data_IF_154819527752
#
_entry.id   IF_154819527752
#
_cell.length_a   1.000
_cell.length_b   1.000
_cell.length_c   1.000
_cell.angle_alpha   90.00
_cell.angle_beta   90.00
_cell.angle_gamma   90.00
#
_symmetry.space_group_name_H-M   'P 1'
#
loop_
_entity.id
_entity.type
_entity.pdbx_description
1 polymer ?
#
# COMPACT_ATOMS: atom_id res chain seq x y z
N UNK A 1 9.72 6.55 -16.28
CA UNK A 1 11.66 6.93 -16.80
C UNK A 1 12.14 6.50 -15.22
N UNK A 2 13.02 5.35 -15.52
CA UNK A 2 13.48 5.62 -13.80
C UNK A 2 14.88 6.48 -13.14
N UNK A 3 15.07 7.21 -12.63
CA UNK A 3 16.11 7.91 -12.37
C UNK A 3 16.91 6.78 -11.61
N UNK A 4 18.57 6.90 -12.20
CA UNK A 4 19.54 6.46 -11.49
C UNK A 4 20.07 6.97 -10.52
N UNK A 5 20.47 5.98 -9.46
CA UNK A 5 20.89 6.14 -7.55
C UNK A 5 22.50 6.81 -7.80
N UNK A 6 22.74 7.86 -7.63
CA UNK A 6 23.97 8.70 -7.77
C UNK A 6 24.70 8.65 -6.39
N UNK A 7 25.84 8.58 -6.10
CA UNK A 7 26.26 8.78 -4.89
C UNK A 7 26.19 10.43 -4.40
N UNK A 8 25.51 11.30 -4.77
CA UNK A 8 24.66 12.54 -4.60
C UNK A 8 23.31 12.37 -3.62
N UNK A 9 22.60 11.09 -4.17
CA UNK A 9 21.14 10.73 -4.34
C UNK A 9 20.93 9.77 -3.19
N UNK A 10 22.22 9.03 -3.23
CA UNK A 10 22.59 8.01 -1.96
C UNK A 10 21.58 8.41 -0.15
N UNK A 11 22.63 9.47 0.11
CA UNK A 11 22.10 9.69 1.82
C UNK A 11 20.36 10.22 1.71
N UNK A 12 19.58 10.82 0.67
CA UNK A 12 18.45 10.77 0.94
C UNK A 12 17.42 9.67 0.67
N UNK A 13 17.40 9.08 -0.66
CA UNK A 13 17.08 7.60 -0.31
C UNK A 13 17.40 6.47 0.86
N UNK A 14 18.67 6.55 1.64
CA UNK A 14 18.87 6.02 2.98
C UNK A 14 18.14 6.88 4.18
N UNK A 15 17.62 7.93 4.43
CA UNK A 15 16.97 8.37 5.23
C UNK A 15 15.42 7.90 4.95
N UNK A 16 14.49 8.01 3.92
CA UNK A 16 13.85 7.46 3.50
C UNK A 16 13.53 5.99 4.01
N UNK A 17 14.42 4.80 3.53
CA UNK A 17 14.56 3.84 3.57
C UNK A 17 14.93 3.39 5.31
N UNK A 18 15.33 4.07 5.94
CA UNK A 18 15.02 3.47 7.27
C UNK A 18 14.00 4.61 8.02
N UNK A 19 12.68 4.74 7.06
CA UNK A 19 12.25 5.39 7.79
C UNK A 19 10.80 4.37 7.36
N UNK A 20 10.74 3.84 6.61
CA UNK A 20 9.84 2.86 5.96
C UNK A 20 8.63 1.66 6.80
N UNK A 21 9.72 1.37 7.99
CA UNK A 21 8.79 0.72 9.27
C UNK A 21 8.11 1.63 9.68
N UNK A 22 8.22 2.65 10.12
CA UNK A 22 7.42 3.62 10.70
C UNK A 22 6.52 3.87 10.14
N UNK A 23 6.69 3.95 8.76
CA UNK A 23 5.11 4.71 7.99
C UNK A 23 4.19 3.49 7.52
N UNK A 24 5.11 2.29 7.59
CA UNK A 24 4.31 0.75 7.57
C UNK A 24 3.20 0.89 8.45
N UNK A 25 3.79 0.99 9.86
CA UNK A 25 2.55 1.16 10.65
C UNK A 25 1.95 1.56 11.21
N UNK A 26 2.50 3.37 10.98
CA UNK A 26 1.11 4.61 10.50
C UNK A 26 0.33 3.78 9.72
N UNK A 27 0.57 3.59 8.38
CA UNK A 27 -0.96 3.37 7.40
C UNK A 27 -1.35 1.56 7.61
N UNK A 28 -0.03 0.61 8.46
CA UNK A 28 -1.45 -0.47 8.61
C UNK A 28 -1.98 -0.37 10.01
N UNK A 29 -1.29 0.32 11.14
CA UNK A 29 -2.63 0.67 11.97
C UNK A 29 -4.43 1.61 11.03
N UNK A 30 -3.81 2.50 10.53
CA UNK A 30 -5.32 3.13 9.97
C UNK A 30 -5.86 2.04 9.20
N UNK A 31 -5.58 1.33 8.71
CA UNK A 31 -6.06 0.03 7.59
C UNK A 31 -7.27 -0.54 8.63
N UNK A 32 -5.76 -1.15 9.66
CA UNK A 32 -6.52 -1.86 10.89
C UNK A 32 -7.59 -1.33 11.60
N UNK A 33 -7.41 -0.17 11.90
CA UNK A 33 -8.49 0.40 12.89
C UNK A 33 -9.57 0.68 12.28
N UNK A 34 -9.72 0.69 10.75
CA UNK A 34 -10.91 1.27 9.91
C UNK A 34 -11.20 0.54 8.61
N UNK A 35 -11.14 -1.22 9.04
CA UNK A 35 -11.23 -1.35 7.73
C UNK A 35 -12.40 -2.31 7.01
N UNK A 36 -13.68 -2.04 8.36
CA UNK A 36 -14.77 -2.11 8.68
C UNK A 36 -15.82 -0.59 8.14
N UNK A 37 -15.45 0.87 8.77
CA UNK A 37 -15.85 1.81 8.86
C UNK A 37 -15.09 2.75 7.40
N UNK A 38 -14.59 2.38 7.09
CA UNK A 38 -13.28 3.21 6.11
C UNK A 38 -14.05 3.21 4.70
N UNK A 39 -14.80 3.78 3.98
CA UNK A 39 -15.44 2.95 2.58
C UNK A 39 -14.34 2.30 1.43
N UNK A 40 -13.36 3.01 1.23
CA UNK A 40 -12.68 2.80 0.24
C UNK A 40 -11.78 1.59 0.69
N UNK A 41 -11.94 1.22 2.22
CA UNK A 41 -10.98 0.02 2.71
C UNK A 41 -12.13 -1.23 2.40
N UNK A 42 -12.89 -0.70 2.70
CA UNK A 42 -14.14 -1.76 2.72
C UNK A 42 -14.42 -2.05 1.20
N UNK A 43 -14.89 -1.57 0.39
CA UNK A 43 -14.78 -1.62 -0.97
C UNK A 43 -13.80 -2.28 -1.71
N UNK A 44 -12.13 -1.73 -1.66
CA UNK A 44 -11.37 -2.78 -1.59
C UNK A 44 -11.52 -3.81 -0.99
N UNK A 45 -11.85 -4.27 -0.12
CA UNK A 45 -12.17 -5.68 0.39
C UNK A 45 -13.41 -6.91 -0.33
N UNK A 46 -14.04 -6.02 -0.60
CA UNK A 46 -15.44 -6.64 -1.67
C UNK A 46 -15.01 -7.05 -2.87
N UNK A 47 -13.93 -6.17 -3.40
CA UNK A 47 -13.59 -6.24 -5.17
C UNK A 47 -12.97 -7.41 -5.09
N UNK A 48 -11.62 -7.55 -3.71
CA UNK A 48 -11.20 -8.62 -3.92
C UNK A 48 -11.89 -9.77 -3.84
N UNK A 49 -13.02 -10.24 -2.98
CA UNK A 49 -14.08 -11.37 -2.94
C UNK A 49 -15.12 -11.32 -4.43
N UNK A 50 -14.64 -10.02 -5.14
CA UNK A 50 -16.08 -10.09 -6.23
C UNK A 50 -14.90 -10.67 -7.75
N UNK A 51 -13.97 -10.27 -7.48
CA UNK A 51 -12.79 -10.84 -8.78
C UNK A 51 -12.41 -12.13 -8.77
N UNK A 52 -12.73 -12.66 -7.46
CA UNK A 52 -11.53 -14.43 -7.49
C UNK A 52 -12.50 -15.26 -7.64
N UNK A 53 -12.85 -16.41 -8.42
CA UNK A 53 -13.51 -17.24 -8.04
C UNK A 53 -13.48 -17.79 -6.82
N UNK A 54 -14.90 -18.18 -6.26
CA UNK A 54 -14.82 -18.83 -4.66
C UNK A 54 -14.11 -20.05 -4.58
N UNK A 55 -14.17 -20.61 -5.09
CA UNK A 55 -12.99 -22.09 -4.77
C UNK A 55 -11.77 -21.85 -4.76
N UNK A 56 -11.36 -20.82 -4.95
CA UNK A 56 -9.66 -20.09 -5.62
C UNK A 56 -9.45 -20.04 -3.90
N UNK A 57 -10.74 -18.60 -3.46
CA UNK A 57 -10.73 -17.95 -2.50
C UNK A 57 -10.80 -19.14 -1.01
N UNK A 58 -11.65 -19.67 -1.15
CA UNK A 58 -11.54 -21.39 -0.10
C UNK A 58 -10.51 -21.50 0.12
N UNK A 59 -9.78 -21.72 -1.26
CA UNK A 59 -7.94 -22.81 -1.26
C UNK A 59 -6.89 -21.69 -0.71
N UNK A 60 -7.16 -20.32 -1.03
CA UNK A 60 -6.49 -19.13 -0.96
C UNK A 60 -6.26 -18.78 0.67
N UNK A 61 -7.35 -18.95 1.43
CA UNK A 61 -7.82 -18.73 2.61
C UNK A 61 -7.77 -20.36 3.41
N UNK A 62 -7.72 -21.24 2.78
CA UNK A 62 -7.75 -22.60 3.64
C UNK A 62 -8.56 -22.37 4.68
N UNK A 63 -10.23 -22.41 4.10
CA UNK A 63 -11.65 -22.08 4.79
C UNK A 63 -12.13 -23.39 4.45
N UNK A 64 -13.57 -23.81 5.00
CA UNK A 64 -14.28 -24.68 4.66
C UNK A 64 -15.08 -24.09 3.31
N UNK A 65 -15.39 -22.76 3.57
CA UNK A 65 -16.56 -22.69 2.90
C UNK A 65 -16.17 -20.45 2.72
N UNK A 66 -16.96 -19.90 1.33
CA UNK A 66 -17.05 -18.56 1.37
C UNK A 66 -17.46 -18.06 2.22
N UNK A 67 -18.29 -18.56 3.12
CA UNK A 67 -18.96 -17.71 4.20
C UNK A 67 -18.24 -17.56 5.75
N UNK A 68 -16.86 -18.01 5.83
CA UNK A 68 -16.04 -18.51 6.27
C UNK A 68 -14.81 -17.55 6.01
N UNK A 69 -15.14 -16.55 4.98
CA UNK A 69 -14.28 -15.84 4.24
C UNK A 69 -14.33 -14.20 4.98
N UNK A 70 -14.21 -13.74 6.26
CA UNK A 70 -14.44 -12.50 6.81
C UNK A 70 -13.08 -11.60 6.14
N UNK A 71 -13.76 -10.40 6.10
CA UNK A 71 -12.76 -8.96 6.53
C UNK A 71 -11.46 -9.22 7.37
N UNK A 72 -11.32 -10.01 7.80
CA UNK A 72 -10.02 -10.29 9.06
C UNK A 72 -9.19 -11.26 8.69
N UNK A 73 -9.74 -12.12 7.54
CA UNK A 73 -9.18 -12.94 6.86
C UNK A 73 -8.43 -12.62 5.70
N UNK A 74 -8.85 -10.88 5.37
CA UNK A 74 -7.96 -10.55 4.26
C UNK A 74 -6.82 -10.13 4.65
N UNK A 75 -7.54 -9.14 5.87
CA UNK A 75 -6.29 -8.58 6.67
C UNK A 75 -5.01 -9.38 6.89
N UNK A 76 -5.31 -10.87 7.55
CA UNK A 76 -4.29 -11.76 7.79
C UNK A 76 -3.13 -12.04 6.88
N UNK A 77 -3.85 -12.27 5.41
CA UNK A 77 -3.01 -12.22 3.93
C UNK A 77 -2.75 -10.78 3.25
N UNK A 78 -3.24 -9.68 3.51
CA UNK A 78 -2.87 -8.66 2.85
C UNK A 78 -1.43 -8.04 2.96
N UNK A 79 -0.59 -7.87 1.98
CA UNK A 79 0.80 -7.92 2.20
C UNK A 79 1.10 -6.27 1.15
N UNK A 80 2.53 -5.69 2.14
CA UNK A 80 2.91 -4.61 1.07
C UNK A 80 3.64 -5.50 0.14
N UNK A 81 3.06 -4.55 -0.81
CA UNK A 81 3.33 -5.25 -2.60
C UNK A 81 4.70 -4.52 -3.01
N UNK A 82 4.65 -2.99 -2.75
CA UNK A 82 5.67 -2.15 -3.82
C UNK A 82 5.52 -0.81 -3.08
N UNK A 83 6.53 -0.32 -2.92
CA UNK A 83 7.18 1.07 -2.71
C UNK A 83 7.18 1.87 -4.00
N UNK A 84 6.89 2.86 -3.88
CA UNK A 84 7.06 3.37 -5.10
C UNK A 84 7.63 5.07 -4.37
N UNK A 85 8.32 5.56 -4.77
CA UNK A 85 9.12 7.17 -5.12
C UNK A 85 8.68 7.95 -5.87
N UNK A 86 8.29 9.32 -5.81
CA UNK A 86 8.06 10.28 -6.84
C UNK A 86 8.44 11.41 -6.56
N UNK A 87 8.77 12.32 -7.69
CA UNK A 87 9.24 13.79 -6.83
C UNK A 87 7.78 14.52 -7.46
N UNK A 88 7.84 15.34 -6.03
CA UNK A 88 6.69 16.59 -6.16
C UNK A 88 6.11 16.99 -7.71
N UNK A 89 5.34 17.38 -8.13
CA UNK A 89 4.67 18.07 -9.13
C UNK A 89 5.26 19.47 -9.59
N UNK A 90 5.63 20.39 -8.35
CA UNK A 90 5.93 21.38 -8.04
C UNK A 90 7.10 22.37 -7.49
N UNK A 91 8.52 21.16 -8.02
CA UNK A 91 9.72 21.66 -7.36
C UNK A 91 10.51 22.47 -8.21
N UNK A 92 10.58 23.68 -8.45
CA UNK A 92 11.60 24.14 -8.73
C UNK A 92 12.94 23.51 -7.97
N UNK A 93 13.66 23.38 -8.76
CA UNK A 93 15.27 22.52 -8.00
C UNK A 93 15.71 23.19 -7.49
N UNK A 94 15.52 24.25 -6.27
CA UNK A 94 16.46 25.61 -5.35
C UNK A 94 16.26 24.65 -4.32
N UNK A 95 15.72 24.00 -3.69
CA UNK A 95 15.81 23.86 -2.43
C UNK A 95 17.17 22.26 -2.42
N UNK A 96 18.01 22.08 -1.75
CA UNK A 96 19.42 21.65 -1.32
C UNK A 96 18.86 20.23 -0.67
N UNK A 97 17.87 19.70 -0.54
CA UNK A 97 16.87 18.42 -0.29
C UNK A 97 15.73 18.21 -1.24
N UNK A 98 16.14 16.98 -2.06
CA UNK A 98 15.11 16.91 -3.18
C UNK A 98 13.93 16.26 -1.85
N UNK A 99 12.36 16.78 -1.58
CA UNK A 99 11.43 16.39 -1.55
C UNK A 99 10.79 14.89 -2.42
N UNK A 100 10.66 14.28 -1.64
CA UNK A 100 10.21 12.82 -2.51
C UNK A 100 8.48 12.51 -1.41
N UNK A 101 7.60 11.96 -2.56
CA UNK A 101 6.13 11.41 -2.31
C UNK A 101 6.57 9.93 -2.18
N UNK A 102 5.83 9.01 -1.13
CA UNK A 102 6.26 7.80 -0.84
C UNK A 102 4.67 7.64 -1.10
N UNK A 103 5.18 6.59 -1.98
CA UNK A 103 3.69 5.44 -1.88
C UNK A 103 3.38 3.86 -1.50
N UNK A 104 2.60 3.00 -1.02
CA UNK A 104 2.62 1.86 -0.27
C UNK A 104 1.86 1.63 -1.19
N UNK A 105 2.06 0.31 -1.62
CA UNK A 105 0.74 -0.72 -2.28
C UNK A 105 0.93 -1.90 -1.65
N UNK A 106 -0.35 -1.83 -0.80
CA UNK A 106 -1.02 -3.07 -0.36
C UNK A 106 -2.08 -4.17 -1.26
N UNK A 107 -1.70 -5.30 -1.01
CA UNK A 107 -2.71 -6.34 -2.12
C UNK A 107 -2.45 -7.50 -1.84
N UNK A 108 -3.65 -8.89 -2.07
CA UNK A 108 -3.14 -10.24 -2.26
C UNK A 108 -1.99 -10.48 -2.94
N UNK A 109 -1.83 -11.76 -3.02
CA UNK A 109 -0.78 -12.35 -4.02
C UNK A 109 -1.48 -11.63 -5.58
N UNK A 110 -0.04 -11.26 -6.16
CA UNK A 110 -0.67 -10.61 -7.51
C UNK A 110 -0.68 -11.41 -8.59
N UNK A 111 -0.57 -13.19 -8.14
CA UNK A 111 -1.22 -13.64 -8.84
C UNK A 111 -2.33 -14.59 -8.91
N UNK A 112 -3.19 -14.02 -8.03
CA UNK A 112 -4.35 -13.83 -7.76
C UNK A 112 -5.45 -12.99 -7.74
N UNK A 113 -4.55 -11.51 -7.66
CA UNK A 113 -5.46 -9.90 -7.48
C UNK A 113 -4.70 -9.10 -7.56
N UNK A 114 -4.81 -7.61 -8.79
CA UNK A 114 -4.25 -6.96 -9.23
C UNK A 114 -4.68 -5.71 -8.82
N UNK A 115 -6.05 -6.25 -7.33
CA UNK A 115 -6.36 -4.84 -6.76
C UNK A 115 -5.28 -4.61 -5.47
N UNK A 116 -5.28 -2.88 -5.44
CA UNK A 116 -4.41 -2.12 -4.58
C UNK A 116 -5.27 -1.30 -3.88
N UNK A 117 -4.71 -1.46 -2.77
CA UNK A 117 -4.79 -0.25 -1.42
C UNK A 117 -3.60 0.30 -1.62
N UNK A 118 -3.64 1.88 -1.98
CA UNK A 118 -2.55 2.84 -1.92
C UNK A 118 -2.45 3.67 -0.97
N UNK A 119 -1.19 3.64 -0.27
CA UNK A 119 -1.30 4.41 1.12
C UNK A 119 -0.34 5.82 0.72
N UNK A 120 -0.87 6.93 -0.05
CA UNK A 120 0.27 7.85 0.23
C UNK A 120 0.46 8.81 1.12
N UNK A 121 2.11 9.08 1.52
CA UNK A 121 2.55 9.76 2.05
C UNK A 121 3.15 11.24 1.16
N UNK A 122 3.18 12.04 2.50
CA UNK A 122 3.76 13.65 1.56
C UNK A 122 5.37 13.22 1.98
N UNK A 123 6.05 14.66 1.53
CA UNK A 123 7.78 14.79 1.99
C UNK A 123 8.21 14.53 3.17
N UNK A 124 7.05 14.82 4.35
CA UNK A 124 7.46 14.90 5.68
C UNK A 124 6.92 13.43 6.40
N UNK A 125 6.18 12.15 5.64
CA UNK A 125 6.29 10.96 5.81
C UNK A 125 4.84 11.03 6.40
N UNK A 126 4.17 11.86 6.67
CA UNK A 126 2.71 12.06 7.17
C UNK A 126 1.73 11.40 5.56
N UNK A 127 1.26 9.70 6.59
CA UNK A 127 -0.28 9.46 5.49
C UNK A 127 -0.95 10.63 5.07
N UNK A 128 -1.07 10.86 3.93
CA UNK A 128 -2.72 11.72 3.52
C UNK A 128 -3.46 11.08 2.77
N UNK A 129 -3.34 10.39 1.97
CA UNK A 129 -4.71 9.74 1.60
C UNK A 129 -4.43 8.11 1.60
N UNK A 130 -5.37 6.92 1.59
CA UNK A 130 -5.72 6.04 1.03
C UNK A 130 -6.36 6.34 -0.14
N UNK A 131 -6.64 4.91 -1.29
CA UNK A 131 -6.74 4.61 -2.34
C UNK A 131 -7.23 3.74 -2.93
N UNK A 132 -8.07 2.98 -3.49
CA UNK A 132 -8.45 1.46 -3.95
C UNK A 132 -7.84 1.97 -5.69
N UNK A 133 -6.96 0.63 -6.24
CA UNK A 133 -6.40 0.97 -7.44
C UNK A 133 -6.90 -0.06 -7.97
N UNK A 134 -6.99 -0.13 -9.34
CA UNK A 134 -6.34 -1.87 -10.40
C UNK A 134 -6.03 -1.24 -11.40
#
# INVERSE_FOLDING_TARGET
MGHEVTEANAPILRTYLDTIPDMYRKCWDRITATYTTDPVIVDFINDQRAEIYPDDLVDYFAVSCVDEITPEKFLEKIRLRAIWFSLPEDVNTSSDTPSLNCCFDFGLDSDFSDEILACRFTENRELVDISHES
#
